data_IF_118649389155
#
_entry.id   IF_118649389155
#
_cell.length_a   1.000
_cell.length_b   1.000
_cell.length_c   1.000
_cell.angle_alpha   90.00
_cell.angle_beta   90.00
_cell.angle_gamma   90.00
#
_symmetry.space_group_name_H-M   'P 1'
#
loop_
_entity.id
_entity.type
_entity.pdbx_description
1 polymer ?
#
# COMPACT_ATOMS: atom_id res chain seq x y z
N UNK A 1 96.22 1.86 56.35
CA UNK A 1 94.77 1.11 56.08
C UNK A 1 93.17 2.15 55.91
N UNK A 2 92.35 2.24 55.05
CA UNK A 2 91.50 2.73 55.05
C UNK A 2 90.73 3.06 56.13
N UNK A 3 89.98 4.35 56.53
CA UNK A 3 89.56 4.55 57.50
C UNK A 3 88.17 4.16 56.75
N UNK A 4 87.09 3.80 58.16
CA UNK A 4 85.92 3.53 58.47
C UNK A 4 84.77 4.09 58.00
N UNK A 5 85.66 5.97 57.86
CA UNK A 5 84.87 6.78 57.26
C UNK A 5 84.97 7.00 55.95
N UNK A 6 85.55 6.17 55.35
CA UNK A 6 85.55 6.69 53.71
C UNK A 6 84.83 5.41 53.27
N UNK A 7 84.62 4.16 53.48
CA UNK A 7 83.68 3.50 53.47
C UNK A 7 81.95 3.65 53.36
N UNK A 8 81.56 4.62 54.28
CA UNK A 8 80.68 4.93 54.88
C UNK A 8 80.22 6.05 53.78
N UNK A 9 81.45 7.23 53.05
CA UNK A 9 81.19 8.07 51.94
C UNK A 9 80.69 7.67 50.95
N UNK A 10 81.02 6.38 50.63
CA UNK A 10 80.68 5.69 48.85
C UNK A 10 79.49 5.60 49.21
N UNK A 11 78.47 5.14 50.48
CA UNK A 11 77.09 5.30 50.31
C UNK A 11 76.13 6.12 50.54
N UNK A 12 77.19 7.38 50.66
CA UNK A 12 76.48 8.70 51.08
C UNK A 12 75.67 8.93 49.15
N UNK A 13 73.91 8.83 49.87
CA UNK A 13 72.94 9.09 48.05
C UNK A 13 73.30 9.84 47.24
N UNK A 14 73.71 9.70 46.37
CA UNK A 14 73.37 10.69 45.85
C UNK A 14 72.62 11.99 45.70
N UNK A 15 72.82 13.31 46.24
CA UNK A 15 71.36 14.28 46.51
C UNK A 15 70.84 14.04 45.08
N UNK A 16 69.58 14.33 45.48
CA UNK A 16 67.84 14.68 44.37
C UNK A 16 68.57 15.74 43.18
N UNK A 17 68.65 14.73 42.51
CA UNK A 17 69.02 15.63 40.79
C UNK A 17 68.21 16.92 40.63
N UNK A 18 69.86 18.13 40.54
CA UNK A 18 68.74 18.92 40.46
C UNK A 18 67.93 20.00 39.47
N UNK A 19 67.38 20.68 39.88
CA UNK A 19 66.18 21.59 39.31
C UNK A 19 66.80 21.60 37.40
N UNK A 20 65.92 21.39 36.58
CA UNK A 20 66.43 21.54 35.37
C UNK A 20 66.73 22.58 34.88
N UNK A 21 67.85 22.76 34.45
CA UNK A 21 68.80 24.24 34.20
C UNK A 21 67.79 25.22 33.39
N UNK A 22 68.48 26.41 33.35
CA UNK A 22 67.27 27.23 32.12
C UNK A 22 67.90 26.81 30.48
N UNK A 23 68.62 25.86 30.51
CA UNK A 23 68.71 25.49 28.94
C UNK A 23 68.23 23.93 28.39
N UNK A 24 66.99 23.87 28.91
CA UNK A 24 65.96 22.66 28.42
C UNK A 24 65.43 23.30 27.36
N UNK A 25 65.84 22.10 26.27
CA UNK A 25 65.66 22.27 25.17
C UNK A 25 64.33 22.02 24.79
N UNK A 26 63.48 23.58 24.05
CA UNK A 26 62.29 23.81 23.90
C UNK A 26 62.13 22.38 22.47
N UNK A 27 61.38 21.17 23.17
CA UNK A 27 60.59 20.32 22.78
C UNK A 27 59.41 21.31 21.67
N UNK A 28 59.19 21.02 20.07
CA UNK A 28 57.83 21.41 19.84
C UNK A 28 57.34 19.91 19.61
N UNK A 29 56.88 19.62 20.74
CA UNK A 29 56.12 18.20 20.72
C UNK A 29 54.94 18.01 19.63
N UNK A 30 54.16 19.09 18.63
CA UNK A 30 53.38 19.65 17.92
C UNK A 30 53.96 18.97 16.55
N UNK A 31 55.10 19.15 16.39
CA UNK A 31 55.82 19.14 15.55
C UNK A 31 56.34 17.62 14.72
N UNK A 32 56.79 17.04 16.36
CA UNK A 32 57.00 15.65 16.35
C UNK A 32 56.13 14.95 16.33
N UNK A 33 54.78 15.29 16.50
CA UNK A 33 53.73 14.12 16.88
C UNK A 33 52.56 14.40 15.16
N UNK A 34 53.38 15.64 14.43
CA UNK A 34 53.25 15.73 13.04
C UNK A 34 53.82 14.85 12.43
N UNK A 35 54.36 15.22 12.09
CA UNK A 35 56.23 13.97 11.35
C UNK A 35 55.75 13.02 11.87
N UNK A 36 55.42 11.88 12.67
CA UNK A 36 55.47 10.49 13.39
C UNK A 36 53.58 10.39 12.98
N UNK A 37 52.74 11.18 12.73
CA UNK A 37 51.77 10.86 12.29
C UNK A 37 50.68 11.04 10.93
N UNK A 38 51.21 12.17 10.41
CA UNK A 38 51.45 12.81 9.40
C UNK A 38 51.44 11.69 8.14
N UNK A 39 51.83 10.68 7.62
CA UNK A 39 52.13 9.35 6.65
C UNK A 39 51.34 8.04 7.17
N UNK A 40 50.26 8.42 8.37
CA UNK A 40 49.61 7.15 8.62
C UNK A 40 48.35 8.29 8.46
N UNK A 41 47.96 9.52 8.83
CA UNK A 41 47.03 9.96 8.14
C UNK A 41 46.48 10.56 6.67
N UNK A 42 47.84 10.57 6.21
CA UNK A 42 47.72 10.57 4.54
C UNK A 42 47.47 9.09 3.86
N UNK A 43 47.35 7.96 4.17
CA UNK A 43 46.37 6.77 3.89
C UNK A 43 45.19 6.99 4.66
N UNK A 44 45.00 7.79 5.09
CA UNK A 44 43.37 7.49 5.16
C UNK A 44 42.44 8.63 3.99
N UNK A 45 43.01 9.41 3.59
CA UNK A 45 42.80 10.57 1.84
C UNK A 45 42.24 9.16 1.19
N UNK A 46 43.05 7.92 0.72
CA UNK A 46 41.89 7.45 -0.29
C UNK A 46 40.85 6.57 0.41
N UNK A 47 40.93 6.72 2.07
CA UNK A 47 39.52 5.61 2.41
C UNK A 47 38.38 6.91 2.37
N UNK A 48 38.95 8.30 2.59
CA UNK A 48 37.92 9.29 2.48
C UNK A 48 37.39 9.55 1.17
N UNK A 49 38.26 9.44 0.32
CA UNK A 49 37.71 9.64 -1.40
C UNK A 49 37.08 8.32 -2.01
N UNK A 50 37.31 7.36 -1.32
CA UNK A 50 36.42 5.35 -1.59
C UNK A 50 34.90 6.13 -0.82
N UNK A 51 34.95 6.52 0.23
CA UNK A 51 33.90 6.76 1.04
C UNK A 51 32.79 7.42 0.25
N UNK A 52 33.49 9.16 0.04
CA UNK A 52 32.53 10.24 -0.69
C UNK A 52 32.16 9.30 -1.88
N UNK A 53 32.83 8.35 -3.08
CA UNK A 53 32.37 8.32 -4.30
C UNK A 53 31.35 7.06 -3.94
N UNK A 54 31.36 6.40 -3.05
CA UNK A 54 30.31 5.22 -2.68
C UNK A 54 28.98 6.30 -2.19
N UNK A 55 29.20 6.98 -1.20
CA UNK A 55 28.08 7.87 -1.02
C UNK A 55 27.70 8.44 -1.90
N UNK A 56 28.52 9.43 -2.84
CA UNK A 56 27.94 9.84 -4.26
C UNK A 56 27.25 9.00 -5.04
N UNK A 57 27.62 7.57 -5.52
CA UNK A 57 27.11 6.36 -6.16
C UNK A 57 25.45 5.96 -5.47
N UNK A 58 25.85 6.09 -4.00
CA UNK A 58 24.62 5.81 -3.13
C UNK A 58 23.27 6.15 -3.84
N UNK A 59 23.69 7.49 -3.73
CA UNK A 59 22.79 8.76 -4.02
C UNK A 59 22.11 8.79 -5.26
N UNK A 60 23.06 8.73 -5.93
CA UNK A 60 22.30 8.64 -7.76
C UNK A 60 22.15 7.32 -7.83
N UNK A 61 21.90 6.00 -7.65
CA UNK A 61 21.12 5.02 -7.07
C UNK A 61 19.67 5.15 -6.94
N UNK A 62 20.30 5.94 -6.08
CA UNK A 62 18.61 6.00 -5.21
C UNK A 62 17.65 6.70 -6.02
N UNK A 63 18.08 7.83 -6.62
CA UNK A 63 17.40 8.74 -7.69
C UNK A 63 17.34 7.92 -8.43
N UNK A 64 17.78 7.26 -9.28
CA UNK A 64 17.56 6.66 -10.60
C UNK A 64 16.48 5.70 -9.90
N UNK A 65 16.62 4.47 -8.77
CA UNK A 65 15.46 3.19 -8.50
C UNK A 65 14.36 4.53 -7.95
N UNK A 66 13.86 5.78 -7.90
CA UNK A 66 12.60 6.24 -7.46
C UNK A 66 12.15 6.85 -8.63
N UNK A 67 12.60 7.02 -9.40
CA UNK A 67 11.95 7.60 -10.94
C UNK A 67 11.72 6.01 -11.79
N UNK A 68 12.74 5.05 -12.27
CA UNK A 68 12.46 4.19 -12.88
C UNK A 68 10.74 3.20 -12.27
N UNK A 69 10.91 3.44 -10.70
CA UNK A 69 9.27 3.36 -9.77
C UNK A 69 8.33 3.84 -10.10
N UNK A 70 8.73 5.51 -10.11
CA UNK A 70 7.45 6.07 -10.57
C UNK A 70 6.95 6.03 -12.12
N UNK A 71 8.04 6.07 -12.82
CA UNK A 71 7.54 5.41 -13.91
C UNK A 71 6.90 4.39 -13.92
N UNK A 72 7.27 3.16 -13.79
CA UNK A 72 6.54 1.86 -13.43
C UNK A 72 5.31 1.97 -13.19
N UNK A 73 4.97 2.40 -11.93
CA UNK A 73 3.65 2.54 -11.38
C UNK A 73 2.63 3.57 -12.10
N UNK A 74 3.50 4.55 -13.04
CA UNK A 74 2.24 5.04 -13.78
C UNK A 74 1.88 4.43 -14.61
N UNK A 75 3.15 3.41 -15.72
CA UNK A 75 2.66 2.85 -16.72
C UNK A 75 1.24 1.66 -16.05
N UNK A 76 1.66 1.47 -14.92
CA UNK A 76 0.73 0.18 -14.49
C UNK A 76 -0.42 0.92 -14.35
N UNK A 77 -0.65 1.84 -13.68
CA UNK A 77 -2.21 2.85 -13.54
C UNK A 77 -2.79 3.05 -14.49
N UNK A 78 -1.93 3.85 -15.39
CA UNK A 78 -2.78 3.82 -17.06
C UNK A 78 -3.10 2.29 -17.93
N UNK A 79 -2.42 1.16 -17.91
CA UNK A 79 -2.85 -0.33 -18.38
C UNK A 79 -4.04 -0.70 -17.52
N UNK A 80 -4.38 -0.42 -16.33
CA UNK A 80 -5.37 -0.43 -15.56
C UNK A 80 -6.56 0.26 -15.70
N UNK A 81 -6.54 1.45 -16.50
CA UNK A 81 -7.74 2.64 -16.90
C UNK A 81 -7.41 2.27 -18.17
N UNK A 82 -6.71 1.48 -18.49
CA UNK A 82 -6.87 1.25 -20.27
C UNK A 82 -8.13 -0.52 -20.52
N UNK A 83 -7.61 -0.84 -19.30
CA UNK A 83 -8.15 -1.83 -19.29
C UNK A 83 -9.71 -1.82 -18.62
N UNK A 84 -10.25 -0.93 -17.76
CA UNK A 84 -11.52 -0.58 -17.10
C UNK A 84 -12.73 -1.33 -18.01
N UNK A 85 -12.84 -0.93 -18.86
CA UNK A 85 -14.13 -0.88 -19.78
C UNK A 85 -14.11 -2.53 -20.15
N UNK A 86 -13.22 -3.25 -20.59
CA UNK A 86 -12.41 -4.32 -20.47
C UNK A 86 -12.90 -5.61 -19.30
N UNK A 87 -12.23 -4.61 -18.21
CA UNK A 87 -13.19 -5.97 -16.86
C UNK A 87 -14.74 -5.67 -16.46
N UNK A 88 -14.66 -4.42 -16.91
CA UNK A 88 -16.45 -3.97 -16.45
C UNK A 88 -17.26 -5.15 -17.32
N UNK A 89 -16.77 -5.11 -18.63
CA UNK A 89 -17.75 -5.75 -19.77
C UNK A 89 -17.83 -7.60 -19.12
N UNK A 90 -16.19 -7.93 -18.40
CA UNK A 90 -16.60 -9.38 -18.84
C UNK A 90 -17.25 -9.36 -17.31
N UNK A 91 -16.89 -8.57 -16.33
CA UNK A 91 -17.66 -8.87 -14.63
C UNK A 91 -19.24 -9.00 -15.00
N UNK A 92 -19.72 -8.45 -15.65
CA UNK A 92 -20.83 -8.27 -16.03
C UNK A 92 -21.23 -9.07 -16.78
N UNK A 93 -21.06 -9.89 -17.80
CA UNK A 93 -20.83 -10.84 -18.88
C UNK A 93 -20.44 -12.45 -17.14
N UNK A 94 -20.14 -12.24 -16.34
CA UNK A 94 -20.01 -13.25 -15.59
C UNK A 94 -21.32 -13.26 -14.57
N UNK A 95 -21.96 -11.84 -14.35
CA UNK A 95 -22.82 -11.80 -13.38
C UNK A 95 -23.70 -12.38 -14.00
N UNK A 96 -23.93 -12.21 -15.23
CA UNK A 96 -25.31 -12.40 -16.36
C UNK A 96 -25.48 -13.70 -16.53
N UNK A 97 -24.50 -14.55 -16.72
CA UNK A 97 -24.69 -15.97 -17.16
C UNK A 97 -24.15 -16.99 -15.18
N UNK A 98 -24.11 -15.81 -14.33
CA UNK A 98 -24.33 -16.27 -13.04
C UNK A 98 -25.98 -16.23 -12.67
N UNK A 99 -26.83 -15.18 -12.83
CA UNK A 99 -28.11 -14.38 -12.73
C UNK A 99 -28.78 -15.80 -13.50
N UNK A 100 -28.61 -16.34 -14.66
CA UNK A 100 -29.48 -17.39 -15.81
C UNK A 100 -29.30 -18.47 -15.02
N UNK A 101 -27.77 -19.18 -14.37
CA UNK A 101 -28.16 -20.35 -13.55
C UNK A 101 -28.85 -20.44 -12.38
N UNK A 102 -28.65 -19.31 -11.56
CA UNK A 102 -29.67 -19.52 -10.28
C UNK A 102 -31.16 -18.71 -11.10
N UNK A 103 -31.42 -18.66 -11.83
CA UNK A 103 -32.97 -18.45 -12.25
C UNK A 103 -33.25 -19.43 -11.79
N UNK A 104 -34.79 -19.11 -11.51
CA UNK A 104 -35.01 -20.66 -10.50
C UNK A 104 -35.88 -20.92 -11.36
N UNK A 105 -36.29 -21.90 -11.89
CA UNK A 105 -36.99 -22.98 -12.72
C UNK A 105 -38.16 -21.92 -12.92
N UNK A 106 -39.00 -22.32 -14.18
CA UNK A 106 -40.20 -21.26 -14.50
C UNK A 106 -40.91 -21.98 -13.31
N UNK A 107 -41.43 -21.22 -12.43
CA UNK A 107 -42.40 -22.20 -11.67
C UNK A 107 -43.97 -22.36 -12.40
N UNK A 108 -44.77 -22.37 -11.47
CA UNK A 108 -46.03 -22.70 -11.85
C UNK A 108 -46.76 -22.25 -12.97
N UNK A 109 -46.29 -20.71 -12.67
CA UNK A 109 -46.77 -19.42 -13.30
C UNK A 109 -46.00 -18.79 -14.21
N UNK A 110 -45.09 -19.57 -14.92
CA UNK A 110 -44.83 -19.02 -16.43
C UNK A 110 -46.19 -18.87 -17.27
N UNK A 111 -47.45 -20.30 -17.15
CA UNK A 111 -48.14 -19.69 -17.68
C UNK A 111 -49.45 -19.67 -17.61
N UNK A 112 -48.99 -18.08 -17.31
CA UNK A 112 -50.35 -17.69 -16.62
C UNK A 112 -51.30 -17.23 -18.14
N UNK A 113 -51.04 -16.78 -18.87
CA UNK A 113 -51.14 -16.30 -20.09
C UNK A 113 -51.93 -17.91 -20.86
N UNK A 114 -51.87 -18.79 -20.91
CA UNK A 114 -52.26 -19.70 -21.27
C UNK A 114 -53.49 -20.35 -20.15
N UNK A 115 -53.47 -20.23 -19.51
CA UNK A 115 -54.12 -20.40 -18.47
C UNK A 115 -55.18 -19.12 -18.00
N UNK A 116 -55.40 -18.08 -18.32
CA UNK A 116 -56.15 -16.95 -18.40
C UNK A 116 -57.27 -17.51 -20.00
N UNK A 117 -56.29 -18.07 -20.77
CA UNK A 117 -56.91 -18.34 -22.27
C UNK A 117 -57.72 -19.12 -21.99
N UNK A 118 -57.31 -20.55 -21.40
CA UNK A 118 -58.48 -21.35 -21.03
C UNK A 118 -59.98 -21.29 -20.34
N UNK A 119 -59.90 -20.54 -19.49
CA UNK A 119 -60.76 -20.22 -18.14
C UNK A 119 -61.62 -19.00 -19.11
N UNK A 120 -60.45 -18.26 -19.71
CA UNK A 120 -61.56 -17.14 -20.40
C UNK A 120 -63.20 -16.99 -20.91
N UNK A 121 -63.46 -18.66 -21.16
CA UNK A 121 -64.55 -18.39 -21.78
C UNK A 121 -65.51 -18.33 -20.80
N UNK A 122 -65.30 -19.29 -19.40
CA UNK A 122 -66.50 -19.96 -18.74
C UNK A 122 -66.73 -18.61 -17.99
N UNK A 123 -65.45 -17.28 -17.56
CA UNK A 123 -66.00 -16.22 -17.29
C UNK A 123 -67.05 -15.59 -17.74
N UNK A 124 -66.62 -15.09 -19.53
CA UNK A 124 -67.39 -14.45 -19.82
C UNK A 124 -69.04 -14.93 -19.66
N UNK A 125 -68.75 -16.20 -20.09
CA UNK A 125 -70.48 -17.18 -19.78
C UNK A 125 -70.76 -16.82 -18.78
N UNK A 126 -70.74 -16.34 -17.28
CA UNK A 126 -71.04 -16.19 -16.02
C UNK A 126 -71.42 -14.83 -16.10
N UNK A 127 -70.45 -14.27 -16.40
CA UNK A 127 -70.83 -12.37 -16.46
C UNK A 127 -72.05 -11.95 -17.52
N UNK A 128 -71.80 -12.78 -18.66
CA UNK A 128 -73.44 -12.67 -19.70
C UNK A 128 -74.28 -13.25 -18.78
N UNK A 129 -74.57 -14.19 -18.16
CA UNK A 129 -75.54 -14.64 -17.41
C UNK A 129 -76.05 -13.61 -16.48
N UNK A 130 -74.79 -13.18 -15.72
CA UNK A 130 -75.56 -12.00 -14.57
C UNK A 130 -76.22 -10.81 -15.19
N UNK A 131 -75.43 -10.40 -16.12
CA UNK A 131 -76.21 -9.27 -17.07
C UNK A 131 -77.16 -9.02 -17.60
N UNK A 132 -77.78 -10.60 -17.97
CA UNK A 132 -78.91 -10.61 -18.62
C UNK A 132 -79.92 -10.74 -17.30
N UNK A 133 -79.71 -11.41 -16.09
CA UNK A 133 -80.30 -11.55 -14.90
C UNK A 133 -80.78 -9.85 -14.41
N UNK A 134 -80.02 -9.14 -14.57
CA UNK A 134 -79.87 -7.64 -14.28
C UNK A 134 -80.52 -7.04 -15.23
N UNK A 135 -80.57 -7.32 -16.74
CA UNK A 135 -81.25 -6.48 -17.78
C UNK A 135 -82.88 -7.42 -17.59
N UNK A 136 -82.96 -8.24 -17.27
CA UNK A 136 -84.21 -8.93 -17.06
C UNK A 136 -85.12 -8.06 -15.67
N UNK A 137 -84.41 -7.90 -14.40
CA UNK A 137 -85.07 -7.65 -13.36
C UNK A 137 -85.19 -5.83 -13.63
N UNK A 138 -84.25 -4.97 -14.09
CA UNK A 138 -84.66 -3.31 -14.97
C UNK A 138 -85.79 -3.77 -15.72
N UNK A 139 -85.84 -4.62 -16.42
CA UNK A 139 -86.94 -4.52 -17.54
C UNK A 139 -88.38 -4.65 -17.20
N UNK A 140 -88.14 -5.72 -16.16
CA UNK A 140 -89.39 -6.32 -15.56
C UNK A 140 -90.01 -5.10 -14.42
N UNK A 141 -89.10 -4.03 -13.74
CA UNK A 141 -89.74 -2.48 -12.79
C UNK A 141 -90.15 -1.73 -13.54
N UNK A 142 -89.57 -1.75 -15.05
CA UNK A 142 -90.08 -0.84 -16.00
C UNK A 142 -91.64 -1.03 -16.60
N UNK A 143 -92.00 -2.16 -16.48
CA UNK A 143 -93.95 -2.50 -17.33
C UNK A 143 -94.80 -2.32 -15.86
N UNK A 144 -94.18 -2.23 -14.73
CA UNK A 144 -94.80 -2.57 -13.59
C UNK A 144 -95.94 -1.08 -13.57
N UNK A 145 -95.58 0.17 -13.73
CA UNK A 145 -95.76 1.51 -13.45
C UNK A 145 -96.70 2.12 -14.29
N UNK A 146 -97.37 2.02 -15.20
CA UNK A 146 -98.56 2.76 -16.03
C UNK A 146 -100.01 1.43 -16.22
N UNK A 147 -100.45 1.06 -15.11
CA UNK A 147 -101.92 1.00 -15.08
C UNK A 147 -103.02 1.38 -13.67
N UNK A 148 -102.85 2.44 -13.75
CA UNK A 148 -104.42 2.85 -13.14
C UNK A 148 -105.02 4.24 -13.95
#
# INVERSE_FOLDING_TARGET
>A
MPRWSDFLDRFRPAGAPGAAGPGGVPVDRAAIAAAELMPLLVRLDDAHDEADRIRRAAEARAVRLRDEGDSTAAALVDRARESMETVAAQAMTKALAQARERAPDPGPDADIPGRVQARLPEYVDRVVAVAREIIAELGATGFETTGR
#
